data_IF_005188754273
#
_entry.id   IF_005188754273
#
_cell.length_a   1.000
_cell.length_b   1.000
_cell.length_c   1.000
_cell.angle_alpha   90.00
_cell.angle_beta   90.00
_cell.angle_gamma   90.00
#
_symmetry.space_group_name_H-M   'P 1'
#
loop_
_entity.id
_entity.type
_entity.pdbx_description
1 polymer ?
#
# COMPACT_ATOMS: atom_id res chain seq x y z
N UNK A 1 -24.41 22.04 -13.07
CA UNK A 1 -24.48 20.97 -11.47
C UNK A 1 -23.20 19.87 -11.65
N UNK A 2 -22.97 19.29 -12.61
CA UNK A 2 -22.50 17.95 -12.32
C UNK A 2 -20.57 18.24 -11.63
N UNK A 3 -19.91 18.91 -12.82
CA UNK A 3 -18.43 19.83 -11.98
C UNK A 3 -18.69 20.21 -10.09
N UNK A 4 -19.58 21.27 -10.35
CA UNK A 4 -19.70 21.88 -8.67
C UNK A 4 -20.23 20.87 -8.16
N UNK A 5 -20.94 19.70 -8.00
CA UNK A 5 -21.11 18.74 -6.89
C UNK A 5 -19.99 17.53 -7.07
N UNK A 6 -19.27 17.44 -7.73
CA UNK A 6 -18.26 16.30 -7.95
C UNK A 6 -17.23 17.66 -7.39
N UNK A 7 -16.72 18.22 -7.60
CA UNK A 7 -15.54 19.60 -7.06
C UNK A 7 -15.94 19.63 -5.56
N UNK A 8 -16.92 19.90 -5.01
CA UNK A 8 -17.42 20.24 -3.82
C UNK A 8 -17.26 18.86 -2.58
N UNK A 9 -17.89 17.83 -3.36
CA UNK A 9 -17.66 16.46 -2.51
C UNK A 9 -16.13 15.83 -3.10
N UNK A 10 -15.24 16.15 -3.51
CA UNK A 10 -13.81 15.68 -3.85
C UNK A 10 -13.00 16.66 -2.99
N UNK A 11 -12.95 17.71 -2.79
CA UNK A 11 -12.68 18.93 -1.81
C UNK A 11 -12.91 18.71 -0.53
N UNK A 12 -14.00 17.90 0.10
CA UNK A 12 -14.10 17.70 1.52
C UNK A 12 -13.73 16.25 1.25
N UNK A 13 -14.06 15.48 0.66
CA UNK A 13 -14.17 13.60 1.37
C UNK A 13 -12.17 13.20 0.80
N UNK A 14 -11.78 13.54 -0.53
CA UNK A 14 -10.68 13.05 -0.75
C UNK A 14 -9.55 13.53 0.02
N UNK A 15 -9.12 14.55 0.64
CA UNK A 15 -8.00 14.77 1.17
C UNK A 15 -8.26 14.56 2.66
N UNK A 16 -9.04 13.81 3.12
CA UNK A 16 -9.50 13.69 4.52
C UNK A 16 -9.21 11.90 4.42
N UNK A 17 -9.70 11.40 3.72
CA UNK A 17 -9.30 9.85 3.12
C UNK A 17 -8.18 9.74 2.95
N UNK A 18 -7.32 10.54 2.34
CA UNK A 18 -6.07 10.61 1.98
C UNK A 18 -4.90 10.96 3.18
N UNK A 19 -5.39 12.28 4.14
CA UNK A 19 -4.79 11.72 5.09
C UNK A 19 -4.89 11.12 6.29
N UNK A 20 -5.71 10.18 6.29
CA UNK A 20 -6.26 8.88 6.97
C UNK A 20 -5.28 8.36 6.89
N UNK A 21 -5.11 7.69 5.04
CA UNK A 21 -4.38 7.16 5.10
C UNK A 21 -2.68 7.11 4.59
N UNK A 22 -2.94 8.68 5.03
CA UNK A 22 -1.09 8.79 5.19
C UNK A 22 -0.66 8.77 6.64
N UNK A 23 -1.44 8.51 7.49
CA UNK A 23 -1.11 8.29 8.58
C UNK A 23 -1.06 6.59 8.88
N UNK A 24 -1.83 6.11 8.36
CA UNK A 24 -1.70 4.04 7.59
C UNK A 24 -0.58 3.89 7.49
N UNK A 25 -0.12 4.40 6.65
CA UNK A 25 1.24 3.80 5.93
C UNK A 25 2.34 4.15 6.72
N UNK A 26 2.29 5.35 8.02
CA UNK A 26 3.72 6.23 8.38
C UNK A 26 3.36 4.62 9.36
N UNK A 27 2.33 4.18 9.94
CA UNK A 27 2.23 2.86 11.00
C UNK A 27 2.65 1.51 10.57
N UNK A 28 2.63 1.50 9.04
CA UNK A 28 3.10 0.43 8.85
C UNK A 28 4.53 0.33 8.42
N UNK A 29 5.24 1.28 8.15
CA UNK A 29 6.24 1.57 8.01
C UNK A 29 7.49 1.38 8.76
N UNK A 30 6.81 2.43 10.14
CA UNK A 30 7.43 2.54 10.96
C UNK A 30 8.49 1.37 12.31
N UNK A 31 7.68 0.23 11.99
CA UNK A 31 8.48 -0.57 12.21
C UNK A 31 10.26 -0.73 11.99
N UNK A 32 9.85 -0.62 10.49
CA UNK A 32 11.49 -0.73 10.13
C UNK A 32 12.28 0.02 10.82
N UNK A 33 11.69 1.46 11.10
CA UNK A 33 12.73 2.48 12.00
C UNK A 33 12.76 2.05 13.13
N UNK A 34 11.63 1.07 13.47
CA UNK A 34 11.74 0.64 15.09
C UNK A 34 13.02 -0.47 15.60
N UNK A 35 12.91 -1.10 14.16
CA UNK A 35 13.67 -2.13 14.32
C UNK A 35 15.09 -1.92 14.39
N UNK A 36 15.91 -0.24 14.69
CA UNK A 36 17.22 -0.12 14.34
C UNK A 36 17.98 -0.14 15.88
N UNK A 37 16.82 -0.32 16.63
CA UNK A 37 17.05 0.16 18.56
C UNK A 37 16.45 -1.19 18.75
N UNK A 38 15.24 -1.27 18.60
CA UNK A 38 14.29 -1.87 19.50
C UNK A 38 15.03 -4.11 19.23
N UNK A 39 15.21 -3.88 18.00
CA UNK A 39 16.34 -5.91 18.06
C UNK A 39 17.18 -5.59 19.14
N UNK A 40 17.74 -4.62 18.98
CA UNK A 40 18.93 -4.93 20.12
C UNK A 40 18.55 -4.38 21.39
N UNK A 41 17.65 -4.42 21.70
CA UNK A 41 17.06 -3.61 23.47
C UNK A 41 16.47 -4.78 23.65
N UNK A 42 15.58 -5.87 22.75
CA UNK A 42 14.85 -6.91 22.67
C UNK A 42 15.65 -8.14 22.73
N UNK A 43 16.43 -7.97 22.01
CA UNK A 43 17.04 -9.21 21.79
C UNK A 43 16.92 -10.13 20.23
N UNK A 44 16.29 -9.42 19.41
CA UNK A 44 15.70 -10.05 18.41
C UNK A 44 16.87 -10.34 17.28
N UNK A 45 16.77 -11.59 16.74
CA UNK A 45 17.26 -11.83 15.41
C UNK A 45 16.61 -11.49 14.04
N UNK A 46 17.36 -11.14 13.08
CA UNK A 46 16.93 -10.46 11.73
C UNK A 46 15.61 -11.65 11.36
N UNK A 47 15.58 -12.99 12.03
CA UNK A 47 14.46 -13.94 11.37
C UNK A 47 13.33 -13.62 12.26
N UNK A 48 13.69 -13.00 13.78
CA UNK A 48 12.30 -13.34 14.46
C UNK A 48 11.86 -11.52 14.18
N UNK A 49 12.50 -10.55 13.47
CA UNK A 49 11.94 -9.11 13.19
C UNK A 49 11.32 -9.42 11.53
N UNK A 50 11.80 -10.49 11.05
CA UNK A 50 11.28 -10.66 9.56
C UNK A 50 10.00 -11.23 9.60
N UNK A 51 10.09 -11.92 10.70
CA UNK A 51 8.52 -12.15 10.91
C UNK A 51 7.47 -12.01 11.61
N UNK A 52 8.13 -11.18 12.04
CA UNK A 52 7.47 -10.02 13.28
C UNK A 52 6.87 -8.94 12.12
N UNK A 53 7.27 -8.55 11.57
CA UNK A 53 6.93 -7.70 10.62
C UNK A 53 5.88 -8.62 9.50
N UNK A 54 6.66 -9.56 8.98
CA UNK A 54 5.51 -10.27 8.71
C UNK A 54 4.07 -10.77 8.65
N UNK A 55 3.99 -11.33 10.16
CA UNK A 55 2.56 -12.04 10.29
C UNK A 55 1.73 -11.01 10.60
N UNK A 56 1.77 -9.54 10.44
CA UNK A 56 1.06 -8.20 9.86
C UNK A 56 0.21 -8.72 9.28
N UNK A 57 0.57 -9.37 7.84
CA UNK A 57 -0.33 -9.72 6.65
C UNK A 57 -1.02 -10.82 6.53
N UNK A 58 -0.52 -11.95 7.04
CA UNK A 58 -1.45 -12.96 7.83
C UNK A 58 -2.85 -12.59 8.77
N UNK A 59 -2.81 -11.72 9.51
CA UNK A 59 -3.51 -11.21 10.28
C UNK A 59 -4.33 -10.13 9.38
N UNK A 60 -4.25 -9.50 8.30
CA UNK A 60 -4.35 -8.40 7.17
C UNK A 60 -5.19 -9.35 6.42
N UNK A 61 -4.69 -10.94 6.21
CA UNK A 61 -5.68 -11.43 4.61
C UNK A 61 -6.27 -12.38 5.26
N UNK A 62 -6.59 -13.01 6.25
CA UNK A 62 -7.57 -13.46 7.05
C UNK A 62 -8.90 -12.39 7.57
N UNK A 63 -8.54 -11.49 8.24
CA UNK A 63 -9.85 -10.42 8.54
C UNK A 63 -10.34 -9.14 7.46
N UNK A 64 -9.58 -9.68 6.22
CA UNK A 64 -9.40 -8.02 5.00
C UNK A 64 -11.22 -8.48 4.58
N UNK A 65 -11.65 -9.69 4.23
CA UNK A 65 -13.05 -10.26 3.83
C UNK A 65 -14.16 -9.85 5.12
N UNK A 66 -13.93 -9.96 6.18
CA UNK A 66 -14.89 -10.08 7.35
C UNK A 66 -14.89 -8.44 7.87
N UNK A 67 -13.93 -7.94 7.87
CA UNK A 67 -14.28 -6.73 7.57
C UNK A 67 -14.78 -5.67 6.90
N UNK A 68 -14.69 -5.95 5.34
CA UNK A 68 -15.14 -5.27 4.25
C UNK A 68 -16.86 -5.60 4.58
N UNK A 69 -17.12 -6.71 5.02
CA UNK A 69 -18.34 -6.96 5.13
C UNK A 69 -19.09 -6.55 6.68
N UNK A 70 -18.55 -6.44 7.50
CA UNK A 70 -18.72 -5.45 8.31
C UNK A 70 -19.23 -4.15 8.34
N UNK A 71 -18.19 -3.51 7.12
CA UNK A 71 -17.94 -2.59 6.92
C UNK A 71 -20.04 -1.90 5.79
N UNK A 72 -20.16 -2.85 5.50
CA UNK A 72 -21.18 -2.89 4.38
C UNK A 72 -22.41 -2.69 5.42
N UNK A 73 -22.32 -3.75 6.43
CA UNK A 73 -23.79 -3.86 7.54
C UNK A 73 -23.91 -2.94 8.66
N UNK A 74 -22.43 -1.91 9.16
CA UNK A 74 -22.56 -1.14 10.01
C UNK A 74 -22.26 0.11 9.51
N UNK A 75 -21.70 0.37 8.37
CA UNK A 75 -21.64 1.54 7.76
C UNK A 75 -20.26 2.16 7.74
N UNK A 76 -19.82 2.77 6.91
CA UNK A 76 -18.37 3.32 6.28
C UNK A 76 -18.16 3.95 7.26
N UNK A 77 -18.84 5.07 7.75
CA UNK A 77 -18.23 5.90 8.87
C UNK A 77 -17.68 5.14 10.14
N UNK A 78 -18.90 4.52 10.95
CA UNK A 78 -18.21 3.98 12.04
C UNK A 78 -17.35 3.01 11.97
N UNK A 79 -17.29 1.96 10.73
CA UNK A 79 -16.40 0.99 10.43
C UNK A 79 -14.91 1.66 10.34
N UNK A 80 -14.64 2.22 9.71
CA UNK A 80 -13.52 2.88 9.80
C UNK A 80 -13.14 3.70 10.40
N UNK A 81 -13.98 4.32 11.14
CA UNK A 81 -13.50 4.75 12.70
C UNK A 81 -12.94 3.73 13.74
N UNK A 82 -14.03 2.57 13.57
CA UNK A 82 -13.32 1.30 14.68
C UNK A 82 -11.76 1.12 14.04
N UNK A 83 -11.67 0.85 12.60
CA UNK A 83 -10.77 0.36 12.25
C UNK A 83 -9.44 1.49 12.53
N UNK A 84 -9.76 2.67 12.65
CA UNK A 84 -8.47 3.69 13.01
C UNK A 84 -8.50 3.53 14.32
N UNK A 85 -9.36 3.59 15.34
CA UNK A 85 -8.92 3.89 16.78
C UNK A 85 -8.15 2.45 16.89
N UNK A 86 -8.85 1.03 16.65
CA UNK A 86 -7.96 -0.51 17.21
C UNK A 86 -7.10 -0.16 17.07
N UNK A 87 -6.80 -0.28 15.45
CA UNK A 87 -5.45 0.02 14.52
C UNK A 87 -4.53 0.79 15.83
N UNK A 88 -4.76 2.14 15.84
CA UNK A 88 -3.88 3.04 16.46
C UNK A 88 -4.00 2.71 17.84
N UNK A 89 -4.56 1.94 18.54
CA UNK A 89 -4.59 1.89 20.08
C UNK A 89 -3.33 0.80 20.03
N UNK A 90 -3.35 -0.50 19.27
CA UNK A 90 -2.46 -1.58 18.77
C UNK A 90 -1.11 -0.98 18.40
N UNK A 91 -0.95 -0.42 17.45
CA UNK A 91 0.36 0.53 17.11
C UNK A 91 1.11 1.47 18.30
N UNK A 92 0.12 2.13 18.99
CA UNK A 92 0.44 2.60 20.59
C UNK A 92 0.94 1.26 21.11
N UNK A 93 0.13 0.56 21.48
CA UNK A 93 0.66 -0.61 22.15
C UNK A 93 1.73 -1.74 21.65
N UNK A 94 2.61 -1.81 20.71
CA UNK A 94 3.71 -1.61 20.64
C UNK A 94 5.37 -1.01 20.94
N UNK A 95 4.74 -0.03 21.89
CA UNK A 95 5.41 0.81 22.60
C UNK A 95 5.80 -0.58 24.26
N UNK A 96 4.92 -1.14 24.17
CA UNK A 96 4.79 -2.12 26.01
C UNK A 96 4.73 -3.44 25.04
N UNK A 97 5.64 -4.19 24.01
CA UNK A 97 6.47 -5.39 23.77
C UNK A 97 7.99 -5.20 24.93
N UNK A 98 7.90 -6.75 25.33
CA UNK A 98 8.78 -7.10 25.82
C UNK A 98 9.69 -8.54 25.73
N UNK A 99 9.18 -9.32 24.29
CA UNK A 99 9.21 -10.12 24.21
C UNK A 99 9.35 -10.51 22.69
N UNK A 100 9.54 -11.72 21.94
CA UNK A 100 9.37 -11.90 20.51
C UNK A 100 7.80 -12.49 20.43
N UNK A 101 7.32 -13.05 21.88
CA UNK A 101 6.06 -13.41 21.61
C UNK A 101 4.84 -12.44 21.45
N UNK A 102 5.34 -11.07 22.75
CA UNK A 102 3.95 -9.85 22.56
C UNK A 102 4.51 -9.35 21.23
N UNK A 103 6.04 -9.47 20.65
CA UNK A 103 5.87 -8.66 19.51
C UNK A 103 4.76 -9.19 18.22
N UNK A 104 4.89 -10.70 17.97
CA UNK A 104 4.31 -11.55 17.22
C UNK A 104 2.80 -11.28 17.32
N UNK A 105 2.50 -11.43 18.39
CA UNK A 105 0.76 -11.56 19.11
C UNK A 105 0.27 -9.83 18.57
N UNK A 106 1.15 -8.99 19.01
CA UNK A 106 0.20 -7.54 18.97
C UNK A 106 0.90 -7.18 17.15
N UNK A 107 1.69 -7.66 16.86
CA UNK A 107 1.52 -7.22 15.23
C UNK A 107 0.35 -8.16 14.29
N UNK A 108 0.55 -9.30 14.44
CA UNK A 108 -0.82 -10.07 13.75
C UNK A 108 -2.39 -9.48 14.02
N UNK A 109 -2.68 -9.16 15.64
CA UNK A 109 -3.59 -8.45 15.93
C UNK A 109 -3.82 -7.06 15.28
N UNK A 110 -2.33 -6.27 14.67
CA UNK A 110 -1.97 -4.87 14.43
C UNK A 110 -2.63 -5.28 12.86
N UNK A 111 -2.21 -6.35 11.96
CA UNK A 111 -2.78 -7.06 11.09
C UNK A 111 -4.26 -7.08 10.91
N UNK A 112 -4.60 -7.66 11.87
CA UNK A 112 -6.32 -8.17 11.82
C UNK A 112 -7.26 -6.52 11.83
N UNK A 113 -6.70 -5.99 12.90
CA UNK A 113 -7.61 -4.57 12.99
C UNK A 113 -7.38 -3.26 11.35
N UNK A 114 -5.84 -3.22 11.27
CA UNK A 114 -5.79 -2.72 9.96
C UNK A 114 -7.08 -3.08 8.92
N UNK A 115 -7.16 -4.24 8.62
CA UNK A 115 -7.76 -4.79 7.37
C UNK A 115 -9.03 -4.43 7.54
N UNK A 116 -9.22 -4.05 5.71
CA UNK A 116 -10.62 -3.51 5.50
C UNK A 116 -10.44 -2.03 5.00
N UNK A 117 -9.08 -1.74 5.41
CA UNK A 117 -9.20 -0.02 5.67
C UNK A 117 -9.16 0.38 4.25
N UNK A 118 -8.49 -0.28 3.64
CA UNK A 118 -7.86 0.14 2.20
C UNK A 118 -9.19 -0.19 0.98
N UNK A 119 -9.48 -1.71 1.32
CA UNK A 119 -10.69 -1.65 0.65
C UNK A 119 -12.10 -1.12 0.76
N UNK A 120 -12.13 -0.58 2.18
CA UNK A 120 -13.48 0.32 2.67
C UNK A 120 -12.88 1.33 2.17
N UNK A 121 -12.00 2.32 2.10
CA UNK A 121 -12.55 3.33 1.65
C UNK A 121 -12.68 3.21 0.02
N UNK A 122 -11.97 2.26 -0.74
CA UNK A 122 -12.17 2.11 -2.11
C UNK A 122 -13.96 1.96 -2.31
N UNK A 123 -13.99 1.05 -1.06
CA UNK A 123 -16.02 1.28 -1.37
C UNK A 123 -16.40 2.51 -1.10
N UNK A 124 -16.06 3.10 0.06
CA UNK A 124 -16.39 4.65 -0.03
C UNK A 124 -16.77 5.09 -0.65
N UNK A 125 -15.64 5.25 -1.48
CA UNK A 125 -15.80 6.36 -2.68
C UNK A 125 -16.87 5.85 -3.47
N UNK A 126 -17.06 4.63 -3.68
CA UNK A 126 -18.12 4.00 -4.60
C UNK A 126 -19.69 4.58 -4.31
N UNK A 127 -19.70 5.12 -2.97
CA UNK A 127 -20.88 5.77 -2.73
C UNK A 127 -21.16 7.12 -2.82
N UNK A 128 -20.15 7.43 -3.33
CA UNK A 128 -19.96 8.92 -3.42
C UNK A 128 -19.64 9.58 -4.77
N UNK A 129 -19.22 8.67 -5.57
CA UNK A 129 -18.55 9.34 -6.97
C UNK A 129 -19.15 8.09 -8.07
N UNK A 130 -19.47 8.70 -9.61
CA UNK A 130 -20.01 7.99 -10.11
C UNK A 130 -18.50 7.51 -11.03
N UNK A 131 -18.95 6.20 -11.34
CA UNK A 131 -18.05 4.97 -12.22
C UNK A 131 -16.47 6.44 -12.71
N UNK A 132 -16.82 7.06 -13.74
CA UNK A 132 -16.03 8.25 -14.79
C UNK A 132 -15.34 8.97 -14.16
N UNK A 133 -15.52 8.94 -12.44
CA UNK A 133 -14.91 10.10 -11.97
C UNK A 133 -13.53 9.51 -10.64
N UNK A 134 -14.22 7.72 -10.62
CA UNK A 134 -13.86 7.14 -9.25
C UNK A 134 -12.14 6.82 -9.74
N UNK A 135 -12.18 6.45 -10.60
CA UNK A 135 -10.36 6.14 -10.82
C UNK A 135 -9.27 7.75 -10.59
N UNK A 136 -9.74 8.45 -10.92
CA UNK A 136 -9.16 9.95 -10.63
C UNK A 136 -9.05 10.29 -8.77
N UNK A 137 -10.35 9.68 -8.56
CA UNK A 137 -10.55 9.70 -6.79
C UNK A 137 -9.51 9.11 -5.77
N UNK A 138 -9.74 7.54 -6.61
CA UNK A 138 -8.55 6.84 -6.27
C UNK A 138 -7.25 7.02 -6.14
N UNK A 139 -6.86 7.50 -7.67
CA UNK A 139 -5.52 8.14 -7.92
C UNK A 139 -5.11 8.66 -6.91
N UNK A 140 -5.32 10.02 -6.18
CA UNK A 140 -5.83 11.15 -5.14
C UNK A 140 -5.20 10.56 -3.78
N UNK A 141 -6.23 9.55 -3.54
CA UNK A 141 -6.15 9.01 -2.61
C UNK A 141 -4.88 7.69 -2.43
N UNK A 142 -4.23 7.26 -2.84
CA UNK A 142 -3.28 6.32 -3.19
C UNK A 142 -1.89 7.31 -3.22
N UNK A 143 -1.85 8.70 -3.76
CA UNK A 143 -0.94 9.37 -3.42
C UNK A 143 -0.29 10.00 -1.99
N UNK A 144 -0.88 9.37 -1.03
CA UNK A 144 -0.70 9.43 -0.05
C UNK A 144 0.02 8.74 0.48
N UNK A 145 0.61 7.41 -0.24
CA UNK A 145 1.46 6.48 0.03
C UNK A 145 3.46 6.65 -0.03
N UNK A 146 3.49 7.54 -1.17
CA UNK A 146 5.01 8.55 -1.46
C UNK A 146 5.35 8.97 -0.45
N UNK A 147 3.92 9.60 -0.54
CA UNK A 147 4.00 11.00 0.83
C UNK A 147 4.22 10.93 1.84
N UNK A 148 3.58 9.67 2.43
CA UNK A 148 3.99 9.49 3.58
C UNK A 148 4.87 8.89 4.42
N UNK A 149 5.74 7.93 3.01
CA UNK A 149 6.91 7.32 3.27
C UNK A 149 8.33 8.38 3.09
N UNK A 150 7.94 9.67 2.11
CA UNK A 150 8.87 10.47 2.12
C UNK A 150 9.14 11.23 3.44
N UNK A 151 7.83 11.54 4.08
CA UNK A 151 7.71 12.47 5.01
C UNK A 151 7.95 11.37 6.17
N UNK A 152 7.66 10.15 6.45
CA UNK A 152 7.47 9.55 7.35
C UNK A 152 9.26 9.26 8.35
N UNK A 153 9.92 9.10 6.57
CA UNK A 153 10.91 8.16 6.98
C UNK A 153 11.93 8.84 7.78
N UNK A 154 12.54 10.22 7.67
CA UNK A 154 12.98 11.45 8.43
C UNK A 154 12.21 11.74 9.82
N UNK A 155 11.15 11.73 9.64
CA UNK A 155 10.10 11.68 11.31
C UNK A 155 10.49 10.52 11.95
N UNK A 156 10.44 9.52 11.34
CA UNK A 156 11.06 8.62 12.52
C UNK A 156 11.90 8.95 12.75
N UNK A 157 13.44 8.60 11.78
CA UNK A 157 14.45 8.96 12.49
C UNK A 157 14.92 10.18 13.58
N UNK A 158 13.90 10.98 13.52
CA UNK A 158 13.76 12.28 14.06
C UNK A 158 13.36 11.94 15.84
N UNK A 159 12.15 10.88 15.86
CA UNK A 159 11.47 10.15 17.25
C UNK A 159 12.16 9.30 17.78
N UNK A 160 13.04 8.61 17.30
CA UNK A 160 13.97 8.14 17.49
C UNK A 160 15.11 8.39 18.31
N UNK A 161 15.59 9.68 18.33
CA UNK A 161 16.28 10.82 18.79
C UNK A 161 15.86 11.28 20.65
N UNK A 162 14.62 10.65 20.37
CA UNK A 162 13.88 10.83 22.02
C UNK A 162 14.30 10.02 22.73
N UNK A 163 15.04 9.05 22.39
CA UNK A 163 15.48 7.99 23.38
C UNK A 163 16.51 9.02 25.14
N UNK A 164 15.34 8.21 26.16
CA UNK A 164 15.66 8.43 27.36
C UNK A 164 14.29 9.17 28.25
N UNK A 165 13.81 9.95 26.78
CA UNK A 165 12.89 10.87 27.85
C UNK A 165 11.38 10.05 28.35
N UNK A 166 11.41 10.60 29.69
CA UNK A 166 10.06 9.81 30.42
C UNK A 166 11.00 8.89 30.61
N UNK A 167 12.02 7.82 30.26
CA UNK A 167 12.49 6.84 30.59
C UNK A 167 12.03 5.38 29.73
N UNK A 168 11.56 6.38 28.83
CA UNK A 168 11.25 5.71 27.34
C UNK A 168 12.53 5.55 26.54
N UNK A 169 11.93 4.11 25.64
CA UNK A 169 13.17 4.38 24.07
C UNK A 169 12.83 5.06 23.34
N UNK A 170 13.64 5.41 22.57
CA UNK A 170 13.18 6.03 20.60
C UNK A 170 12.26 5.38 20.61
N UNK A 171 12.52 3.68 19.90
CA UNK A 171 11.60 2.92 19.32
C UNK A 171 10.15 3.13 20.09
N UNK A 172 9.56 2.95 21.38
CA UNK A 172 8.65 3.23 21.95
C UNK A 172 8.08 4.37 21.86
N UNK A 173 8.61 5.80 21.54
CA UNK A 173 8.55 7.05 21.39
C UNK A 173 7.74 7.15 20.18
N UNK A 174 8.83 6.22 18.88
CA UNK A 174 7.86 6.26 17.52
C UNK A 174 6.51 5.56 17.61
N UNK A 175 6.53 4.25 17.72
CA UNK A 175 5.04 3.47 17.91
C UNK A 175 3.72 4.76 18.75
N UNK A 176 4.04 5.60 19.55
CA UNK A 176 3.13 6.22 20.35
C UNK A 176 2.77 7.59 19.89
N UNK A 177 3.91 7.91 19.25
CA UNK A 177 3.44 8.94 18.26
C UNK A 177 2.92 8.92 17.07
N UNK A 178 3.40 7.53 16.62
CA UNK A 178 2.62 7.90 15.33
C UNK A 178 0.98 7.07 15.43
N UNK A 179 1.07 6.17 16.39
CA UNK A 179 -0.08 5.78 16.75
C UNK A 179 -1.37 6.82 17.60
N UNK A 180 -1.08 6.90 18.57
CA UNK A 180 -2.27 8.61 18.96
C UNK A 180 -2.38 9.43 17.51
N UNK A 181 -1.49 9.91 16.68
CA UNK A 181 -2.30 10.43 15.83
C UNK A 181 -3.77 9.72 15.08
N UNK A 182 -3.26 8.35 14.58
CA UNK A 182 -4.04 7.59 13.80
C UNK A 182 -5.58 7.09 14.87
N UNK A 183 -5.81 7.55 16.19
CA UNK A 183 -6.96 7.51 17.05
C UNK A 183 -7.48 8.72 17.16
N UNK A 184 -7.06 9.64 17.00
CA UNK A 184 -7.11 10.89 17.44
C UNK A 184 -8.15 10.84 15.60
N UNK A 185 -7.91 10.69 14.77
CA UNK A 185 -8.50 10.89 13.13
C UNK A 185 -9.55 9.79 13.06
N UNK A 186 -9.42 8.54 13.72
CA UNK A 186 -10.17 7.46 14.14
C UNK A 186 -11.26 8.41 14.70
N UNK A 187 -11.33 9.19 15.73
CA UNK A 187 -12.53 9.97 16.08
C UNK A 187 -12.97 10.57 15.59
N UNK A 188 -12.29 11.48 14.97
CA UNK A 188 -12.67 12.62 14.11
C UNK A 188 -13.32 12.33 13.03
N UNK A 189 -13.22 10.65 12.12
CA UNK A 189 -14.28 9.76 11.24
C UNK A 189 -15.03 10.10 11.52
N UNK A 190 -15.80 9.98 12.83
CA UNK A 190 -17.15 9.82 13.46
C UNK A 190 -18.21 11.04 13.23
N UNK A 191 -16.86 11.83 13.24
CA UNK A 191 -18.11 13.69 12.92
C UNK A 191 -17.97 14.08 11.57
N UNK A 192 -16.67 13.99 10.95
CA UNK A 192 -16.57 14.61 10.06
C UNK A 192 -17.19 14.05 8.48
N UNK A 193 -17.03 12.26 8.20
CA UNK A 193 -16.93 11.20 7.46
C UNK A 193 -18.83 11.11 7.39
N UNK A 194 -19.06 11.05 6.30
CA UNK A 194 -20.98 10.95 6.54
C UNK A 194 -20.92 9.36 5.38
N UNK A 195 -21.79 8.60 6.01
CA UNK A 195 -21.88 7.17 5.21
C UNK A 195 -22.63 7.57 3.76
N UNK A 196 -23.30 8.15 3.22
CA UNK A 196 -23.53 8.52 1.72
C UNK A 196 -23.77 10.12 1.69
N UNK A 197 -24.48 10.09 0.54
CA UNK A 197 -25.10 11.18 -0.53
C UNK A 197 -26.71 12.14 0.77
N UNK A 198 -27.17 10.89 0.41
CA UNK A 198 -28.66 10.88 1.25
C UNK A 198 -28.48 11.85 2.94
N UNK A 199 -27.40 11.63 3.31
CA UNK A 199 -27.07 11.86 4.97
C UNK A 199 -26.28 12.98 5.06
N UNK A 200 -26.18 13.86 3.76
CA UNK A 200 -25.46 14.95 3.36
C UNK A 200 -26.12 15.94 3.87
N UNK A 201 -25.94 16.89 4.76
CA UNK A 201 -26.35 18.23 4.99
C UNK A 201 -25.36 19.15 4.64
N UNK A 202 -24.25 19.38 4.90
CA UNK A 202 -23.41 20.06 3.58
C UNK A 202 -23.66 20.28 1.98
N UNK A 203 -23.94 19.42 1.57
CA UNK A 203 -25.00 19.23 0.01
C UNK A 203 -26.25 20.11 -0.03
N UNK A 204 -26.51 21.07 -0.99
CA UNK A 204 -27.69 21.79 -1.20
C UNK A 204 -28.67 20.75 -1.86
N UNK A 205 -29.92 21.18 -1.39
CA UNK A 205 -30.99 19.82 -1.80
C UNK A 205 -30.74 19.15 -3.29
N UNK A 206 -30.60 20.14 -3.79
CA UNK A 206 -30.77 20.15 -5.43
C UNK A 206 -29.33 19.25 -5.84
N UNK A 207 -27.89 19.25 -5.25
CA UNK A 207 -27.26 18.82 -5.63
C UNK A 207 -26.74 17.37 -4.72
N UNK A 208 -27.42 17.20 -3.75
CA UNK A 208 -27.71 15.91 -3.25
C UNK A 208 -28.39 15.10 -3.79
N UNK A 209 -29.77 15.68 -4.37
CA UNK A 209 -30.85 14.69 -4.71
C UNK A 209 -30.29 14.51 -6.57
N UNK A 210 -29.79 15.30 -7.31
CA UNK A 210 -28.68 14.74 -8.22
C UNK A 210 -28.09 13.85 -8.06
N UNK A 211 -26.96 14.06 -6.96
CA UNK A 211 -26.35 13.16 -6.91
C UNK A 211 -26.71 11.61 -6.27
N UNK A 212 -27.75 11.42 -5.91
CA UNK A 212 -28.50 10.51 -5.58
C UNK A 212 -29.03 9.72 -6.91
N UNK A 213 -29.69 10.17 -7.73
CA UNK A 213 -30.39 9.64 -8.51
C UNK A 213 -29.16 9.36 -9.63
N UNK A 214 -28.08 9.76 -9.94
CA UNK A 214 -26.79 9.82 -10.86
C UNK A 214 -26.40 8.46 -10.04
N UNK A 215 -26.11 8.13 -9.48
CA UNK A 215 -25.59 7.00 -8.50
C UNK A 215 -26.64 5.53 -8.58
N UNK A 216 -27.62 6.40 -8.45
CA UNK A 216 -28.74 5.01 -8.48
C UNK A 216 -28.73 4.44 -10.24
N UNK A 217 -28.89 5.12 -11.07
CA UNK A 217 -29.12 5.06 -12.36
C UNK A 217 -27.91 4.31 -12.42
N UNK A 218 -26.41 4.43 -12.16
CA UNK A 218 -25.21 3.92 -12.20
C UNK A 218 -25.58 2.65 -11.72
N UNK A 219 -26.34 2.52 -10.53
CA UNK A 219 -26.16 0.55 -9.69
C UNK A 219 -27.64 -0.09 -10.95
N UNK A 220 -28.43 0.58 -11.34
CA UNK A 220 -29.22 -0.41 -11.96
C UNK A 220 -28.85 -0.71 -13.45
N UNK A 221 -28.20 -0.02 -13.95
CA UNK A 221 -27.61 -0.60 -15.25
C UNK A 221 -26.39 -1.37 -14.87
N UNK A 222 -25.65 -1.54 -13.82
CA UNK A 222 -24.52 -2.69 -13.46
C UNK A 222 -25.14 -3.66 -13.06
N UNK A 223 -26.50 -3.59 -12.04
CA UNK A 223 -27.60 -4.68 -11.88
C UNK A 223 -27.75 -5.47 -12.93
N UNK A 224 -28.11 -5.16 -14.24
CA UNK A 224 -28.91 -6.12 -15.34
C UNK A 224 -28.09 -6.10 -16.04
N UNK A 225 -26.71 -5.93 -15.89
CA UNK A 225 -25.31 -6.60 -16.86
C UNK A 225 -24.76 -7.85 -16.66
N UNK A 226 -25.78 -8.66 -15.43
CA UNK A 226 -25.48 -9.77 -15.07
C UNK A 226 -24.62 -10.08 -14.04
N UNK A 227 -24.39 -11.15 -13.23
CA UNK A 227 -23.45 -11.56 -12.43
C UNK A 227 -22.68 -12.70 -12.95
N UNK A 228 -21.70 -12.65 -13.39
CA UNK A 228 -20.45 -13.46 -13.42
C UNK A 228 -19.73 -14.21 -11.97
N UNK A 229 -20.05 -15.44 -11.42
CA UNK A 229 -20.12 -16.01 -10.64
C UNK A 229 -18.55 -15.31 -10.00
N UNK A 230 -18.28 -15.40 -9.07
CA UNK A 230 -17.16 -15.05 -8.16
C UNK A 230 -16.00 -16.37 -8.42
N UNK A 231 -16.57 -17.24 -8.06
CA UNK A 231 -15.91 -18.50 -8.76
C UNK A 231 -15.11 -18.73 -9.96
N UNK A 232 -16.02 -18.30 -11.41
CA UNK A 232 -15.39 -17.95 -12.31
C UNK A 232 -14.38 -17.42 -12.58
N UNK A 233 -14.28 -16.27 -11.74
CA UNK A 233 -13.13 -15.20 -11.48
C UNK A 233 -11.79 -15.88 -10.99
N UNK A 234 -12.13 -16.44 -9.82
CA UNK A 234 -11.02 -17.06 -8.85
C UNK A 234 -10.33 -18.12 -9.52
N UNK A 235 -10.80 -18.99 -10.88
CA UNK A 235 -10.26 -19.99 -10.75
C UNK A 235 -9.98 -19.58 -12.87
N UNK A 236 -9.92 -18.48 -12.97
CA UNK A 236 -9.51 -18.07 -14.13
C UNK A 236 -7.82 -17.96 -14.44
N UNK A 237 -7.15 -18.92 -14.87
CA UNK A 237 -5.77 -18.70 -15.34
C UNK A 237 -5.21 -17.73 -14.85
N UNK A 238 -5.65 -16.71 -16.06
CA UNK A 238 -5.03 -15.28 -15.82
C UNK A 238 -4.94 -14.37 -14.90
N UNK A 239 -5.85 -14.38 -13.98
CA UNK A 239 -6.44 -13.62 -12.71
C UNK A 239 -4.80 -14.78 -11.68
N UNK A 240 -4.59 -15.74 -11.50
CA UNK A 240 -3.76 -16.52 -10.66
C UNK A 240 -2.24 -15.93 -11.22
N UNK A 241 -1.91 -16.17 -12.36
CA UNK A 241 -0.77 -15.31 -12.99
C UNK A 241 -0.60 -14.20 -12.53
N UNK A 242 -1.75 -13.09 -12.98
CA UNK A 242 -1.43 -11.70 -12.16
C UNK A 242 -1.55 -11.12 -10.81
N UNK A 243 -2.18 -12.74 -10.10
CA UNK A 243 -1.80 -12.78 -8.75
C UNK A 243 -0.10 -12.73 -8.25
N UNK A 244 0.27 -13.59 -9.22
CA UNK A 244 2.02 -13.78 -8.89
C UNK A 244 2.59 -12.10 -9.56
N UNK A 245 2.42 -12.00 -10.44
CA UNK A 245 3.18 -11.03 -11.05
C UNK A 245 2.90 -9.88 -9.60
N UNK A 246 2.02 -9.55 -9.62
CA UNK A 246 1.70 -8.53 -8.06
C UNK A 246 2.36 -8.88 -7.03
N UNK A 247 2.54 -10.35 -6.19
CA UNK A 247 3.22 -10.53 -5.17
C UNK A 247 4.82 -10.45 -5.59
N UNK A 248 5.22 -9.71 -6.70
CA UNK A 248 6.74 -9.36 -6.79
C UNK A 248 6.44 -7.82 -6.68
N UNK A 249 5.92 -7.21 -7.42
CA UNK A 249 5.56 -6.14 -6.72
C UNK A 249 5.48 -5.34 -5.07
N UNK A 250 4.62 -6.09 -4.35
CA UNK A 250 4.58 -6.41 -3.07
C UNK A 250 5.56 -6.84 -1.88
N UNK A 251 6.56 -8.07 -3.08
CA UNK A 251 7.82 -8.62 -2.39
C UNK A 251 8.82 -7.46 -2.11
N UNK A 252 9.00 -6.76 -3.21
CA UNK A 252 10.06 -5.56 -3.24
C UNK A 252 9.66 -4.45 -2.83
N UNK A 253 8.61 -4.14 -2.28
CA UNK A 253 8.13 -2.57 -1.37
C UNK A 253 8.27 -3.30 -0.28
N UNK A 254 7.74 -4.13 0.27
CA UNK A 254 7.78 -4.96 1.80
C UNK A 254 9.10 -4.99 1.99
N UNK A 255 10.06 -5.94 1.50
CA UNK A 255 11.64 -5.72 1.96
C UNK A 255 11.86 -4.30 1.85
N UNK A 256 11.85 -3.63 0.87
CA UNK A 256 12.73 -2.11 0.76
C UNK A 256 11.90 -1.60 2.49
N UNK A 257 10.25 -1.45 2.16
CA UNK A 257 9.90 -0.91 3.17
C UNK A 257 10.56 -1.25 4.46
N UNK A 258 10.88 -2.30 4.79
CA UNK A 258 10.76 -2.86 6.56
C UNK A 258 12.46 -2.42 6.82
N UNK A 259 13.44 -3.33 5.35
CA UNK A 259 14.71 -3.34 5.63
C UNK A 259 15.64 -2.45 5.22
N UNK A 260 15.39 -1.23 4.69
CA UNK A 260 16.31 -0.06 4.26
C UNK A 260 16.81 0.44 5.23
N UNK A 261 15.86 0.88 6.20
CA UNK A 261 16.26 1.90 6.90
C UNK A 261 17.63 1.04 7.55
N UNK A 262 17.25 -0.06 7.90
CA UNK A 262 18.70 -1.23 8.14
C UNK A 262 19.81 -1.05 7.78
N UNK A 263 19.96 -1.12 6.34
CA UNK A 263 20.47 -1.10 5.33
C UNK A 263 21.53 0.13 5.82
N UNK A 264 20.87 1.36 5.76
CA UNK A 264 21.34 2.33 5.41
C UNK A 264 21.88 2.90 6.99
N UNK A 265 21.48 2.19 8.06
CA UNK A 265 22.16 2.23 9.42
C UNK A 265 23.34 1.41 9.34
N UNK A 266 23.81 0.78 8.77
CA UNK A 266 25.22 -0.19 8.34
C UNK A 266 25.85 0.62 7.75
N UNK A 267 25.70 1.85 7.41
CA UNK A 267 26.64 3.07 7.07
C UNK A 267 26.97 3.66 8.12
N UNK A 268 26.59 3.17 9.25
CA UNK A 268 27.61 3.93 10.48
C UNK A 268 26.90 5.51 11.06
N UNK A 269 25.57 5.69 9.83
CA UNK A 269 25.21 7.13 9.98
C UNK A 269 24.03 6.79 11.01
N UNK A 270 23.69 8.43 11.79
CA UNK A 270 22.98 8.86 12.93
C UNK A 270 21.03 8.37 12.51
N UNK A 271 20.74 8.29 13.24
CA UNK A 271 19.09 7.77 13.15
C UNK A 271 18.31 8.78 12.85
N UNK A 272 18.81 9.91 12.53
CA UNK A 272 18.13 11.00 11.56
C UNK A 272 18.60 11.12 10.17
N UNK A 273 19.89 10.73 9.91
CA UNK A 273 20.37 10.70 8.91
C UNK A 273 19.95 9.06 8.09
N UNK A 274 19.67 8.62 9.11
CA UNK A 274 19.00 7.24 8.46
C UNK A 274 17.85 7.57 7.71
N UNK A 275 17.20 8.32 8.34
CA UNK A 275 15.78 8.74 7.46
C UNK A 275 15.75 9.40 6.92
N UNK A 276 16.74 10.50 6.69
CA UNK A 276 17.06 11.27 5.28
C UNK A 276 17.34 10.63 4.26
N UNK A 277 18.33 9.65 4.18
CA UNK A 277 18.90 9.00 3.72
C UNK A 277 18.20 7.51 2.89
N UNK A 278 17.19 7.32 3.41
CA UNK A 278 16.21 6.15 3.26
C UNK A 278 15.15 6.74 2.53
N UNK A 279 14.63 8.12 2.99
CA UNK A 279 13.86 8.82 2.08
C UNK A 279 13.95 9.30 0.39
N UNK A 280 15.39 9.19 -0.07
CA UNK A 280 16.21 9.15 -0.89
C UNK A 280 15.63 8.65 -2.17
N UNK A 281 14.93 7.11 -2.45
CA UNK A 281 14.89 6.33 -2.98
C UNK A 281 12.72 6.87 -3.26
N UNK A 282 12.81 7.17 -2.12
CA UNK A 282 11.30 7.12 -2.32
C UNK A 282 10.74 8.50 -3.00
N UNK A 283 11.68 9.35 -2.80
CA UNK A 283 11.69 10.80 -3.34
C UNK A 283 11.12 10.32 -4.99
N UNK A 284 12.63 9.97 -5.46
CA UNK A 284 12.99 9.49 -6.95
C UNK A 284 11.39 8.69 -7.07
N UNK A 285 11.09 7.49 -6.67
CA UNK A 285 9.76 6.76 -6.94
C UNK A 285 8.38 7.76 -6.92
N UNK A 286 8.34 8.57 -6.18
CA UNK A 286 7.31 9.27 -6.19
C UNK A 286 7.36 10.08 -7.15
N UNK A 287 8.56 11.08 -7.52
CA UNK A 287 8.51 11.05 -9.30
C UNK A 287 8.28 10.46 -10.59
N UNK A 288 8.76 9.01 -10.22
CA UNK A 288 8.21 8.07 -11.39
C UNK A 288 7.21 7.74 -11.42
N UNK A 289 6.59 7.45 -10.36
CA UNK A 289 4.93 6.99 -10.57
C UNK A 289 4.49 7.87 -11.29
N UNK A 290 4.56 9.19 -11.44
CA UNK A 290 3.72 10.13 -12.45
C UNK A 290 3.96 10.21 -13.66
N UNK A 291 5.49 10.05 -13.89
CA UNK A 291 6.21 10.03 -15.50
C UNK A 291 6.54 8.67 -16.13
N UNK A 292 6.91 8.09 -15.59
CA UNK A 292 6.59 6.71 -16.44
C UNK A 292 5.57 6.15 -16.77
N UNK A 293 4.26 6.33 -16.06
CA UNK A 293 3.03 5.67 -16.84
C UNK A 293 2.56 6.79 -18.09
N UNK A 294 2.88 8.62 -18.27
CA UNK A 294 2.59 8.90 -18.99
C UNK A 294 3.34 8.76 -20.02
N UNK A 295 5.26 8.53 -20.39
CA UNK A 295 5.39 7.66 -21.19
C UNK A 295 4.70 7.14 -21.63
N UNK A 296 5.08 5.50 -20.81
CA UNK A 296 3.73 4.32 -21.55
C UNK A 296 2.08 4.67 -22.46
N UNK A 297 1.74 5.85 -21.98
CA UNK A 297 0.76 6.38 -22.67
C UNK A 297 0.92 6.50 -23.47
N UNK A 298 1.75 7.54 -24.07
CA UNK A 298 2.41 8.40 -25.36
C UNK A 298 2.87 7.07 -26.05
N UNK A 299 3.28 6.26 -25.46
CA UNK A 299 3.92 4.81 -26.47
C UNK A 299 2.82 3.84 -26.95
N UNK A 300 1.65 4.32 -26.21
CA UNK A 300 0.60 3.16 -26.49
C UNK A 300 1.28 1.82 -26.33
N UNK A 301 2.08 1.39 -25.43
CA UNK A 301 2.47 0.37 -24.93
C UNK A 301 2.39 -0.10 -23.49
N UNK A 302 1.15 -0.54 -23.07
CA UNK A 302 1.42 -0.84 -21.28
C UNK A 302 2.40 -2.46 -20.80
N UNK A 303 2.60 -3.39 -21.86
CA UNK A 303 3.01 -4.95 -21.31
C UNK A 303 4.49 -4.79 -21.16
N UNK A 304 4.99 -4.14 -22.21
CA UNK A 304 6.53 -3.68 -22.25
C UNK A 304 7.10 -3.00 -21.26
N UNK A 305 6.56 -1.67 -20.91
CA UNK A 305 6.36 -0.89 -20.31
C UNK A 305 6.70 -1.50 -18.54
N UNK A 306 5.42 -2.27 -18.18
CA UNK A 306 5.08 -3.05 -17.40
C UNK A 306 6.57 -4.02 -16.84
N UNK A 307 6.84 -4.76 -17.71
CA UNK A 307 8.20 -5.64 -17.72
C UNK A 307 9.19 -5.08 -17.60
N UNK A 308 9.75 -3.80 -18.33
CA UNK A 308 10.83 -3.10 -17.86
C UNK A 308 10.85 -2.60 -16.35
N UNK A 309 9.61 -2.18 -15.91
CA UNK A 309 9.65 -1.45 -14.40
C UNK A 309 9.74 -2.69 -14.44
N UNK A 310 9.44 -4.10 -13.79
CA UNK A 310 10.25 -5.14 -13.25
C UNK A 310 11.07 -5.28 -12.96
N UNK A 311 11.95 -5.30 -14.76
CA UNK A 311 13.11 -5.57 -14.65
C UNK A 311 14.29 -4.47 -14.27
N UNK A 312 13.93 -3.15 -13.90
CA UNK A 312 14.49 -2.49 -13.39
C UNK A 312 14.45 -2.16 -11.61
N UNK A 313 13.19 -2.45 -11.11
CA UNK A 313 13.56 -3.19 -9.70
C UNK A 313 14.25 -4.32 -9.45
N UNK A 314 13.88 -5.22 -10.35
CA UNK A 314 14.51 -6.31 -10.15
C UNK A 314 16.46 -6.54 -9.99
N UNK A 315 16.52 -5.93 -11.41
CA UNK A 315 18.13 -5.31 -11.37
C UNK A 315 18.48 -4.67 -10.34
N UNK A 316 17.64 -3.50 -10.08
CA UNK A 316 18.53 -2.15 -9.21
C UNK A 316 18.62 -3.06 -7.69
N UNK A 317 17.32 -4.05 -7.21
CA UNK A 317 17.64 -4.95 -6.30
C UNK A 317 19.23 -5.84 -5.99
N UNK A 318 19.30 -6.55 -7.01
CA UNK A 318 20.50 -7.21 -7.22
C UNK A 318 22.08 -6.45 -7.72
N UNK A 319 21.73 -5.37 -8.54
CA UNK A 319 22.92 -4.79 -8.70
C UNK A 319 23.65 -3.73 -7.03
N UNK A 320 22.38 -3.81 -6.84
CA UNK A 320 22.88 -3.11 -5.32
C UNK A 320 23.45 -3.44 -4.42
N UNK A 321 23.34 -5.06 -4.58
CA UNK A 321 24.60 -6.32 -3.94
C UNK A 321 26.22 -6.28 -3.98
N UNK A 322 26.11 -5.41 -5.45
CA UNK A 322 27.57 -5.36 -5.84
C UNK A 322 28.19 -4.20 -5.65
N UNK A 323 27.81 -3.39 -4.57
CA UNK A 323 28.08 -1.60 -4.48
C UNK A 323 28.41 -1.69 -2.93
N UNK A 324 29.48 -2.18 -2.20
CA UNK A 324 29.73 -1.64 -0.48
C UNK A 324 29.55 -0.47 -0.26
N UNK A 325 29.74 0.61 -1.03
CA UNK A 325 30.09 1.93 -1.40
C UNK A 325 28.83 2.66 -0.91
N UNK A 326 28.36 3.40 0.04
CA UNK A 326 26.75 3.66 0.39
C UNK A 326 26.08 4.52 -0.94
N UNK A 327 27.24 5.42 -1.11
CA UNK A 327 26.41 6.08 -2.05
C UNK A 327 25.75 5.67 -3.62
N UNK A 328 27.02 4.71 -4.28
CA UNK A 328 26.52 3.82 -5.19
C UNK A 328 25.82 2.79 -4.70
N UNK A 329 25.29 2.23 -3.66
CA UNK A 329 24.54 1.70 -3.20
C UNK A 329 22.93 2.37 -3.16
N UNK A 330 23.27 3.22 -2.97
CA UNK A 330 21.92 4.36 -2.45
C UNK A 330 21.47 4.53 -3.98
N UNK A 331 22.65 4.96 -5.02
CA UNK A 331 21.83 5.71 -6.36
C UNK A 331 21.44 4.64 -6.94
N UNK A 332 21.58 3.12 -7.23
CA UNK A 332 21.42 2.08 -7.38
C UNK A 332 20.01 1.83 -7.02
N UNK A 333 19.75 1.66 -5.63
CA UNK A 333 18.09 1.60 -4.93
C UNK A 333 17.11 2.78 -5.34
N UNK A 334 17.92 4.05 -5.71
CA UNK A 334 17.04 4.36 -6.23
C UNK A 334 16.51 4.15 -7.07
N UNK A 335 17.54 4.26 -8.60
CA UNK A 335 16.91 3.38 -9.87
C UNK A 335 15.63 1.91 -9.49
N UNK A 336 16.05 1.55 -8.45
CA UNK A 336 15.20 0.40 -8.04
C UNK A 336 13.96 0.75 -7.91
N UNK A 337 13.50 2.00 -7.01
CA UNK A 337 12.45 2.23 -6.83
C UNK A 337 11.75 3.07 -7.98
N UNK A 338 12.45 3.62 -8.41
CA UNK A 338 12.04 4.50 -10.40
C UNK A 338 11.12 3.03 -11.03
N UNK A 339 11.10 1.89 -10.57
CA UNK A 339 11.04 0.77 -11.52
C UNK A 339 9.98 0.38 -10.53
N UNK A 340 9.66 0.15 -9.53
CA UNK A 340 8.81 -0.38 -8.29
C UNK A 340 7.97 0.68 -8.27
N UNK A 341 7.98 2.04 -8.36
CA UNK A 341 6.88 2.79 -8.15
C UNK A 341 6.30 2.85 -9.26
N UNK A 342 6.59 2.99 -10.47
CA UNK A 342 6.09 2.54 -12.33
C UNK A 342 5.07 1.66 -12.33
N UNK A 343 5.48 0.11 -11.33
CA UNK A 343 4.99 -0.81 -11.59
C UNK A 343 3.33 -0.75 -11.92
N UNK A 344 3.07 -0.17 -10.01
CA UNK A 344 1.45 -0.24 -9.66
C UNK A 344 0.30 0.60 -10.90
N UNK A 345 0.63 1.64 -11.26
CA UNK A 345 -0.07 2.38 -11.80
C UNK A 345 -0.09 1.88 -13.80
N UNK A 346 0.62 0.89 -13.69
CA UNK A 346 1.15 0.20 -14.75
C UNK A 346 0.25 -1.38 -14.93
N UNK A 347 0.64 -1.56 -13.77
CA UNK A 347 0.02 -3.50 -13.59
C UNK A 347 -1.32 -3.52 -13.32
N UNK A 348 -2.39 -2.38 -12.93
CA UNK A 348 -3.59 -2.27 -12.82
C UNK A 348 -4.06 -2.08 -13.66
N UNK A 349 -3.81 -1.46 -15.07
CA UNK A 349 -4.10 -1.93 -16.06
C UNK A 349 -4.43 -3.35 -17.17
N UNK A 350 -3.65 -3.97 -16.75
CA UNK A 350 -3.73 -5.50 -17.07
C UNK A 350 -5.11 -6.36 -17.09
N UNK A 351 -5.79 -6.34 -15.30
CA UNK A 351 -6.51 -7.00 -15.00
C UNK A 351 -7.95 -6.14 -15.60
N UNK A 352 -7.94 -4.44 -15.56
CA UNK A 352 -9.20 -4.20 -15.99
C UNK A 352 -9.60 -4.34 -17.61
N UNK A 353 -8.29 -4.85 -17.91
CA UNK A 353 -8.33 -5.00 -19.67
C UNK A 353 -9.46 -5.98 -19.86
N UNK A 354 -9.35 -7.24 -19.28
CA UNK A 354 -9.61 -8.68 -19.86
C UNK A 354 -11.24 -8.38 -18.39
N UNK A 355 -10.91 -7.80 -17.06
CA UNK A 355 -11.94 -8.42 -16.17
C UNK A 355 -12.94 -7.51 -16.54
N UNK A 356 -14.20 -7.29 -16.09
CA UNK A 356 -15.41 -6.76 -16.45
C UNK A 356 -16.48 -7.05 -14.85
N UNK A 357 -17.21 -6.24 -14.81
CA UNK A 357 -18.52 -6.31 -13.83
C UNK A 357 -17.94 -6.46 -12.44
N UNK A 358 -18.85 -7.85 -11.93
CA UNK A 358 -18.72 -8.43 -11.19
C UNK A 358 -17.22 -9.42 -10.74
N UNK A 359 -16.80 -9.85 -11.75
CA UNK A 359 -15.53 -11.04 -12.17
C UNK A 359 -14.22 -9.68 -11.92
N UNK A 360 -14.38 -8.89 -12.20
CA UNK A 360 -13.66 -7.39 -12.13
C UNK A 360 -13.03 -7.04 -10.77
N UNK A 361 -14.11 -7.27 -9.90
CA UNK A 361 -14.36 -7.10 -8.53
C UNK A 361 -13.83 -8.23 -8.04
N UNK A 362 -13.77 -9.19 -8.02
CA UNK A 362 -13.44 -10.83 -7.55
C UNK A 362 -11.97 -10.90 -7.48
N UNK A 363 -11.51 -10.43 -9.13
CA UNK A 363 -10.54 -10.86 -9.46
C UNK A 363 -9.27 -10.22 -9.25
N UNK A 364 -9.58 -8.33 -9.16
CA UNK A 364 -8.90 -7.79 -8.39
C UNK A 364 -8.89 -7.93 -7.11
N UNK A 365 -9.77 -8.28 -6.25
CA UNK A 365 -9.68 -8.51 -4.72
C UNK A 365 -8.71 -9.93 -4.64
N UNK A 366 -8.62 -11.02 -5.18
CA UNK A 366 -8.24 -12.24 -5.54
C UNK A 366 -6.53 -11.75 -5.56
N UNK A 367 -6.27 -11.21 -6.85
CA UNK A 367 -5.07 -10.91 -6.86
C UNK A 367 -4.34 -9.82 -5.55
N UNK A 368 -4.70 -8.97 -5.32
CA UNK A 368 -4.47 -8.07 -3.95
C UNK A 368 -3.85 -9.16 -2.58
N UNK A 369 -5.07 -10.04 -3.02
CA UNK A 369 -5.01 -10.82 -1.27
C UNK A 369 -3.57 -11.64 -1.67
N UNK A 370 -3.55 -12.61 -2.87
CA UNK A 370 -2.18 -13.15 -3.03
C UNK A 370 -1.16 -12.26 -2.66
N UNK A 371 -1.17 -10.73 -3.87
CA UNK A 371 0.39 -10.36 -3.46
C UNK A 371 0.50 -9.94 -2.32
N UNK A 372 -0.37 -9.22 -1.27
CA UNK A 372 -0.15 -9.48 -0.24
C UNK A 372 0.44 -10.37 1.13
N UNK A 373 -0.04 -11.76 0.69
CA UNK A 373 1.13 -13.07 1.32
C UNK A 373 2.88 -12.25 0.97
N UNK A 374 3.25 -11.78 -0.15
CA UNK A 374 4.45 -11.17 0.05
C UNK A 374 4.70 -10.67 0.83
N UNK A 375 3.85 -9.80 1.66
CA UNK A 375 4.33 -9.13 2.82
C UNK A 375 4.77 -9.83 3.79
N UNK A 376 4.32 -11.08 3.77
CA UNK A 376 5.18 -12.18 4.72
C UNK A 376 6.10 -12.24 4.06
N UNK A 377 6.27 -12.99 2.92
CA UNK A 377 7.01 -14.46 2.35
C UNK A 377 8.82 -13.59 2.66
N UNK A 378 8.29 -12.09 2.23
CA UNK A 378 9.34 -11.14 1.43
C UNK A 378 10.43 -10.68 2.84
N UNK A 379 9.64 -9.77 3.78
CA UNK A 379 10.20 -9.62 5.15
C UNK A 379 10.94 -11.07 5.93
N UNK A 380 10.50 -11.97 6.03
CA UNK A 380 10.88 -13.40 6.56
C UNK A 380 12.22 -14.04 6.13
N UNK A 381 11.85 -14.11 4.54
CA UNK A 381 12.85 -14.44 3.94
C UNK A 381 14.71 -13.60 4.15
N UNK A 382 14.39 -12.42 3.95
CA UNK A 382 15.17 -11.38 3.95
C UNK A 382 15.68 -11.68 5.38
N UNK A 383 15.05 -11.85 6.60
CA UNK A 383 15.78 -11.68 8.04
C UNK A 383 16.36 -13.31 8.15
N UNK A 384 15.97 -14.46 7.64
CA UNK A 384 16.31 -15.45 7.80
C UNK A 384 17.56 -15.36 7.06
N UNK A 385 18.27 -15.34 5.48
CA UNK A 385 18.69 -15.33 4.87
C UNK A 385 20.34 -14.12 5.47
N UNK A 386 19.61 -13.13 6.33
CA UNK A 386 20.47 -12.33 6.71
C UNK A 386 21.15 -12.86 8.37
N UNK A 387 20.52 -13.93 9.25
CA UNK A 387 21.00 -14.68 10.31
C UNK A 387 21.91 -15.64 9.71
N UNK A 388 21.60 -16.42 8.38
CA UNK A 388 22.19 -17.10 7.92
C UNK A 388 23.76 -17.22 7.26
N UNK A 389 23.71 -15.39 7.02
CA UNK A 389 24.42 -15.25 6.10
C UNK A 389 25.50 -14.03 6.16
N UNK A 390 24.84 -13.78 7.73
CA UNK A 390 25.76 -12.53 8.01
C UNK A 390 25.58 -11.31 7.38
N UNK A 391 24.63 -11.04 6.30
CA UNK A 391 24.42 -10.01 5.40
C UNK A 391 23.33 -9.95 4.53
N UNK A 392 23.02 -8.88 3.90
CA UNK A 392 21.73 -8.30 3.34
C UNK A 392 22.11 -9.15 1.78
N UNK A 393 22.92 -9.62 1.41
CA UNK A 393 23.25 -10.06 -0.44
C UNK A 393 22.22 -10.88 -0.70
N UNK A 394 22.47 -11.70 0.26
CA UNK A 394 21.58 -12.99 -0.10
C UNK A 394 20.01 -12.84 -0.08
N UNK A 395 19.33 -12.25 0.74
CA UNK A 395 18.18 -11.53 1.00
C UNK A 395 17.73 -10.70 -0.34
N UNK A 396 18.33 -9.99 -0.86
CA UNK A 396 18.43 -8.77 -1.42
C UNK A 396 18.17 -9.44 -2.72
N UNK A 397 19.37 -10.52 -3.47
CA UNK A 397 18.53 -11.34 -4.39
C UNK A 397 17.65 -11.91 -4.23
N UNK A 398 17.47 -13.18 -3.56
CA UNK A 398 15.78 -13.26 -3.03
C UNK A 398 14.93 -12.64 -3.47
N UNK A 399 14.74 -11.58 -2.76
CA UNK A 399 13.81 -10.85 -3.03
C UNK A 399 13.68 -10.40 -4.58
N UNK A 400 14.84 -9.60 -5.06
CA UNK A 400 15.18 -9.40 -6.67
C UNK A 400 14.50 -10.62 -7.56
N UNK A 401 14.38 -11.78 -7.28
CA UNK A 401 13.94 -13.21 -8.01
C UNK A 401 12.10 -12.66 -8.00
N UNK A 402 11.44 -12.13 -7.37
CA UNK A 402 9.99 -12.33 -7.47
C UNK A 402 9.84 -11.19 -8.27
N UNK A 403 10.13 -9.63 -8.69
CA UNK A 403 10.07 -8.55 -10.02
C UNK A 403 10.71 -9.52 -10.92
N UNK A 404 11.76 -10.15 -10.92
CA UNK A 404 12.57 -11.02 -12.30
C UNK A 404 11.29 -11.83 -12.88
N UNK A 405 10.92 -12.66 -11.79
CA UNK A 405 10.24 -13.98 -12.22
C UNK A 405 8.52 -13.12 -12.52
N UNK A 406 7.74 -12.11 -11.99
CA UNK A 406 7.00 -11.08 -12.60
C UNK A 406 7.14 -10.35 -14.13
N UNK A 407 8.10 -10.00 -14.18
CA UNK A 407 9.03 -9.11 -15.62
C UNK A 407 8.31 -10.75 -16.90
N UNK A 408 9.02 -11.67 -16.39
CA UNK A 408 8.91 -13.21 -17.23
C UNK A 408 7.26 -13.29 -17.47
N UNK A 409 6.68 -13.60 -16.67
CA UNK A 409 5.21 -13.36 -16.56
C UNK A 409 4.42 -12.47 -16.87
N UNK A 410 4.70 -11.24 -17.13
CA UNK A 410 3.97 -10.13 -17.90
C UNK A 410 4.25 -10.20 -19.76
N UNK A 411 5.79 -10.39 -19.86
CA UNK A 411 5.57 -10.75 -21.16
C UNK A 411 4.91 -12.34 -21.48
N UNK A 412 4.56 -13.42 -20.94
CA UNK A 412 3.92 -14.70 -21.07
C UNK A 412 2.34 -14.24 -21.45
N UNK A 413 2.22 -13.22 -20.48
CA UNK A 413 0.78 -13.06 -20.50
C UNK A 413 0.14 -12.34 -22.02
N UNK A 414 -0.45 -13.17 -22.88
CA UNK A 414 -1.15 -12.53 -24.25
C UNK A 414 -1.77 -11.45 -24.50
N UNK A 415 -1.16 -10.37 -25.17
CA UNK A 415 -1.27 -9.21 -25.60
C UNK A 415 -2.38 -8.94 -26.61
N UNK A 416 -3.38 -8.46 -26.36
CA UNK A 416 -4.66 -7.64 -27.11
C UNK A 416 -4.24 -6.12 -27.30
N UNK A 417 -3.33 -5.56 -28.51
CA UNK A 417 -3.16 -4.23 -28.95
C UNK A 417 -4.48 -3.31 -28.82
N UNK A 418 -5.79 -3.72 -29.66
CA UNK A 418 -6.92 -3.31 -29.61
C UNK A 418 -7.50 -2.84 -28.78
N UNK A 419 -7.48 -3.79 -27.12
CA UNK A 419 -8.18 -3.21 -26.08
C UNK A 419 -7.30 -2.38 -25.66
N UNK A 420 -5.84 -2.76 -25.49
CA UNK A 420 -5.22 -1.43 -24.64
C UNK A 420 -5.52 -0.03 -25.83
N UNK A 421 -5.64 0.06 -26.77
CA UNK A 421 -6.19 1.48 -27.58
C UNK A 421 -7.22 1.79 -27.40
N UNK A 422 -8.53 0.37 -27.21
CA UNK A 422 -9.49 1.48 -26.95
C UNK A 422 -9.73 2.10 -25.63
N UNK A 423 -9.06 1.33 -24.28
CA UNK A 423 -9.12 2.03 -23.17
C UNK A 423 -8.37 3.80 -23.06
N UNK A 424 -7.43 3.98 -24.41
CA UNK A 424 -7.39 5.22 -24.17
C UNK A 424 -8.25 6.03 -24.66
N UNK A 425 -9.18 5.75 -26.67
CA UNK A 425 -9.70 6.80 -26.84
C UNK A 425 -11.09 6.93 -25.99
N UNK A 426 -11.38 6.43 -25.02
CA UNK A 426 -13.01 6.37 -24.12
C UNK A 426 -12.11 7.48 -23.18
N UNK A 427 -10.79 7.53 -22.69
CA UNK A 427 -11.05 8.76 -21.94
C UNK A 427 -10.38 10.39 -22.34
N UNK A 428 -10.93 10.19 -23.61
CA UNK A 428 -9.62 11.34 -24.32
C UNK A 428 -11.05 12.22 -24.78
N UNK A 429 -12.00 12.35 -25.01
CA UNK A 429 -13.89 12.98 -25.18
C UNK A 429 -14.14 13.49 -23.69
#
# INVERSE_FOLDING_TARGET
MEARVISKVSRRIVPFVALCYFVCYLDRVNVGFAALEMNKDLGFTATMFGWGAGIFFIGYFFFEVPSNLALERFGARLWIARIMVTWGLLSAAMALIWNGWSFLVIRFLLGAAEAGFFPGIILFLTYWFPSYYRARMVGRFMAAIPISTVIGAPLSGLILGMDGIWGLKGWQWLFICEGLPTILLGLVVIFYLTDGPAKAHWLAADERDWLIDRLRRERMVREAHGRHTLWEALAHPRVLVLSLVYFGTAAASYALGFWLPTIVKDFGVTNFQTGLITAVPYVVGAVAVFLWPLLSDRMGERKWNTALAFLVTAGGLALSTYFPDPVKKMAVLSICAIGLFAIAPLFWTLPTAFLSGTAAAGGIALINSIGNLAGFAAPYAMGYLKDATGGFTAGLLAVAFFPFLSAILVLILGHNPALERGAITEGAH
#
